data_IF_609868091881
#
_entry.id   IF_609868091881
#
_cell.length_a   1.000
_cell.length_b   1.000
_cell.length_c   1.000
_cell.angle_alpha   90.00
_cell.angle_beta   90.00
_cell.angle_gamma   90.00
#
_symmetry.space_group_name_H-M   'P 1'
#
loop_
_entity.id
_entity.type
_entity.pdbx_description
1 polymer ?
#
# COMPACT_ATOMS: atom_id res chain seq x y z
N UNK A 1 10.97 4.83 0.04
CA UNK A 1 9.31 4.52 -0.54
C UNK A 1 8.84 6.09 0.49
N UNK A 2 7.75 6.55 -1.05
CA UNK A 2 7.23 7.63 -0.47
C UNK A 2 5.83 7.38 -0.55
N UNK A 3 4.93 7.86 0.39
CA UNK A 3 3.77 7.56 0.63
C UNK A 3 2.84 8.75 0.27
N UNK A 4 1.96 8.91 -0.98
CA UNK A 4 1.60 10.28 -1.67
C UNK A 4 0.47 10.79 -1.03
N UNK A 5 -0.58 9.59 -0.19
CA UNK A 5 -1.90 9.44 0.33
C UNK A 5 -2.77 8.63 0.78
N UNK A 6 -3.37 8.29 1.72
CA UNK A 6 -4.18 7.36 2.25
C UNK A 6 -5.21 7.36 2.92
N UNK A 7 -5.97 6.40 3.06
CA UNK A 7 -7.71 7.05 3.58
C UNK A 7 -7.78 5.23 4.12
N UNK A 8 -8.86 5.61 5.01
CA UNK A 8 -9.07 4.58 5.82
C UNK A 8 -10.42 3.84 4.82
N UNK A 9 -10.07 2.33 4.79
CA UNK A 9 -11.42 2.03 4.05
C UNK A 9 -12.16 1.18 4.98
N UNK A 10 -11.41 0.87 5.59
CA UNK A 10 -12.05 -0.01 6.89
C UNK A 10 -11.28 0.21 8.89
N UNK A 11 -11.99 -0.41 9.82
CA UNK A 11 -11.42 -0.14 10.89
C UNK A 11 -10.15 -0.59 11.23
N UNK A 12 -9.69 -1.65 10.15
CA UNK A 12 -8.31 -2.11 10.48
C UNK A 12 -8.01 -2.17 8.99
N UNK A 13 -8.37 -1.90 7.89
CA UNK A 13 -7.58 -1.61 6.62
C UNK A 13 -7.75 -0.10 6.05
N UNK A 14 -6.43 -0.09 5.38
CA UNK A 14 -5.99 1.76 4.99
C UNK A 14 -5.43 0.92 3.50
N UNK A 15 -6.23 2.10 2.52
CA UNK A 15 -5.29 2.32 1.04
C UNK A 15 -4.78 3.19 1.40
N UNK A 16 -3.24 3.20 0.16
CA UNK A 16 -2.80 4.16 0.19
C UNK A 16 -2.16 4.12 -1.11
N UNK A 17 -1.98 5.11 -1.81
CA UNK A 17 -1.43 5.48 -2.85
C UNK A 17 0.58 5.70 -2.44
N UNK A 18 1.86 5.22 -3.37
CA UNK A 18 2.81 5.20 -2.87
C UNK A 18 4.07 5.09 -3.50
N UNK A 19 4.71 5.98 -3.75
CA UNK A 19 6.09 5.87 -4.98
C UNK A 19 7.45 5.01 -4.25
N UNK A 20 7.12 3.54 -4.91
CA UNK A 20 8.27 2.60 -4.21
C UNK A 20 8.54 1.55 -5.65
N UNK A 21 10.16 1.07 -5.62
CA UNK A 21 10.48 0.13 -6.78
C UNK A 21 10.29 -1.01 -5.42
N UNK A 22 9.39 -1.93 -6.38
CA UNK A 22 9.30 -3.06 -5.39
C UNK A 22 9.68 -4.20 -6.51
N UNK A 23 11.04 -4.94 -5.75
CA UNK A 23 11.66 -6.00 -7.23
C UNK A 23 10.36 -7.22 -7.29
N UNK A 24 9.22 -7.32 -6.99
CA UNK A 24 8.14 -8.45 -7.22
C UNK A 24 7.19 -7.87 -8.15
N UNK A 25 7.31 -6.09 -8.61
CA UNK A 25 6.42 -5.25 -9.62
C UNK A 25 6.99 -4.66 -10.13
N UNK A 26 6.50 -5.48 -11.60
CA UNK A 26 7.40 -4.42 -12.83
C UNK A 26 5.97 -3.49 -12.61
N UNK A 27 6.95 -2.47 -13.69
CA UNK A 27 6.72 -0.46 -13.83
C UNK A 27 6.66 -0.02 -13.55
N UNK A 28 5.98 0.88 -12.87
CA UNK A 28 5.90 2.24 -12.73
C UNK A 28 6.22 2.37 -11.35
N UNK A 29 7.14 3.31 -10.70
CA UNK A 29 7.10 3.55 -9.13
C UNK A 29 5.54 3.89 -8.15
N UNK A 30 4.50 4.21 -8.95
CA UNK A 30 3.42 4.35 -8.63
C UNK A 30 2.65 3.21 -8.26
N UNK A 31 2.19 2.86 -7.10
CA UNK A 31 1.47 1.21 -6.47
C UNK A 31 0.18 1.89 -5.62
N UNK A 32 -0.54 1.40 -5.68
CA UNK A 32 -1.62 1.53 -4.77
C UNK A 32 -1.77 0.34 -3.86
N UNK A 33 -2.17 0.20 -2.56
CA UNK A 33 -1.79 -1.09 -1.92
C UNK A 33 -2.75 -1.22 -0.93
N UNK A 34 -3.06 -2.22 -0.44
CA UNK A 34 -3.68 -1.95 0.66
C UNK A 34 -3.06 -2.85 1.98
N UNK A 35 -3.29 -2.30 3.12
CA UNK A 35 -2.66 -2.66 4.08
C UNK A 35 -3.69 -2.96 5.43
N UNK A 36 -3.61 -4.21 5.77
CA UNK A 36 -4.29 -4.50 6.95
C UNK A 36 -3.74 -4.40 8.42
N UNK A 37 -3.83 -3.97 9.74
CA UNK A 37 -3.52 -3.89 10.85
C UNK A 37 -4.12 -5.19 11.19
N UNK A 38 -3.22 -5.72 12.30
CA UNK A 38 -3.51 -6.94 13.35
C UNK A 38 -2.49 -6.14 14.60
N UNK A 39 -3.33 -5.45 15.06
CA UNK A 39 -2.74 -5.31 16.57
C UNK A 39 -2.02 -3.92 15.94
N UNK A 40 -0.84 -4.05 16.48
CA UNK A 40 0.27 -3.26 16.08
C UNK A 40 1.12 -2.91 14.90
N UNK A 41 0.81 -4.05 14.32
CA UNK A 41 1.27 -4.45 13.07
C UNK A 41 0.57 -4.35 11.70
N UNK A 42 1.25 -3.85 10.79
CA UNK A 42 0.67 -3.55 9.55
C UNK A 42 1.13 -4.58 8.18
N UNK A 43 0.18 -4.87 7.98
CA UNK A 43 0.63 -5.81 6.30
C UNK A 43 -0.09 -4.99 5.23
N UNK A 44 0.90 -5.07 4.33
CA UNK A 44 0.51 -5.26 2.98
C UNK A 44 0.00 -6.22 2.39
N UNK A 45 -1.10 -6.54 1.95
CA UNK A 45 -2.41 -7.60 1.56
C UNK A 45 -2.83 -7.39 0.02
N UNK A 46 -2.64 -6.28 -0.57
CA UNK A 46 -2.90 -6.25 -1.91
C UNK A 46 -2.04 -4.90 -2.54
N UNK A 47 -1.49 -5.07 -3.88
CA UNK A 47 -0.75 -4.13 -4.21
C UNK A 47 -1.05 -4.05 -5.71
N UNK A 48 -1.42 -3.08 -6.84
CA UNK A 48 -1.82 -2.76 -7.92
C UNK A 48 -0.87 -1.76 -8.69
N UNK A 49 -0.31 -2.10 -9.57
CA UNK A 49 0.67 -1.50 -10.61
C UNK A 49 -0.52 -0.57 -10.86
N UNK A 50 0.08 1.21 -11.44
CA UNK A 50 -1.48 1.93 -12.09
C UNK A 50 -0.52 1.41 -13.59
#
# INVERSE_FOLDING_TARGET
>A
MIVNRCIRIADTEIACELSAQLSWIDGDTRIETVFQGKGSDWKMIAAKNR
#
